data_IF_143863460913
#
_entry.id   IF_143863460913
#
_cell.length_a   1.000
_cell.length_b   1.000
_cell.length_c   1.000
_cell.angle_alpha   90.00
_cell.angle_beta   90.00
_cell.angle_gamma   90.00
#
_symmetry.space_group_name_H-M   'P 1'
#
loop_
_entity.id
_entity.type
_entity.pdbx_description
1 polymer ?
#
# COMPACT_ATOMS: atom_id res chain seq x y z
N UNK A 1 32.59 -6.95 3.83
CA UNK A 1 32.07 -6.28 1.85
C UNK A 1 30.88 -6.40 1.67
N UNK A 2 30.55 -5.89 2.14
CA UNK A 2 28.82 -5.26 0.93
C UNK A 2 27.51 -6.33 1.42
N UNK A 3 26.96 -5.54 2.79
CA UNK A 3 25.49 -6.06 2.80
C UNK A 3 24.65 -5.50 1.63
N UNK A 4 25.05 -6.83 0.88
CA UNK A 4 23.86 -6.53 -0.26
C UNK A 4 22.30 -7.18 0.22
N UNK A 5 22.24 -6.05 0.93
CA UNK A 5 20.32 -6.20 1.45
C UNK A 5 20.19 -5.63 0.04
N UNK A 6 19.62 -6.82 -1.03
CA UNK A 6 19.29 -6.47 -2.46
C UNK A 6 17.56 -5.34 -1.65
N UNK A 7 17.55 -4.06 -2.40
CA UNK A 7 16.53 -3.69 -2.11
C UNK A 7 15.47 -4.61 -2.54
N UNK A 8 15.03 -4.72 -1.40
CA UNK A 8 13.39 -5.54 -2.03
C UNK A 8 12.59 -4.53 -1.98
N UNK A 9 12.87 -4.12 -3.52
CA UNK A 9 12.40 -2.39 -3.88
C UNK A 9 10.72 -3.60 -3.92
N UNK A 10 10.11 -2.99 -3.36
CA UNK A 10 8.51 -3.60 -4.15
C UNK A 10 7.87 -3.42 -5.03
N UNK A 11 7.52 -4.49 -5.46
CA UNK A 11 6.86 -3.78 -7.37
C UNK A 11 5.80 -3.11 -7.29
N UNK A 12 5.80 -1.91 -7.74
CA UNK A 12 4.53 -1.02 -7.85
C UNK A 12 3.78 -2.07 -8.41
N UNK A 13 2.44 -1.76 -7.51
CA UNK A 13 0.84 -2.34 -7.68
C UNK A 13 0.25 -1.95 -8.82
N UNK A 14 0.79 -2.94 -10.09
CA UNK A 14 -0.08 -2.94 -11.36
C UNK A 14 -1.34 -3.03 -11.73
N UNK A 15 -1.85 -1.19 -13.03
CA UNK A 15 -2.88 -0.97 -12.86
C UNK A 15 -3.93 -1.91 -12.72
N UNK A 16 -3.63 -3.40 -13.53
CA UNK A 16 -4.74 -4.38 -13.61
C UNK A 16 -4.99 -5.11 -12.06
N UNK A 17 -3.88 -4.97 -11.32
CA UNK A 17 -3.79 -5.48 -9.69
C UNK A 17 -3.17 -7.00 -10.23
N UNK A 18 -2.41 -7.35 -11.09
CA UNK A 18 -2.07 -8.98 -11.33
C UNK A 18 -1.02 -9.02 -10.12
N UNK A 19 -0.34 -8.28 -10.05
CA UNK A 19 0.05 -8.55 -9.06
C UNK A 19 -0.25 -8.16 -7.33
N UNK A 20 -1.45 -8.16 -7.23
CA UNK A 20 -1.98 -7.41 -6.03
C UNK A 20 -1.66 -8.31 -4.56
N UNK A 21 -1.81 -9.48 -4.50
CA UNK A 21 -1.45 -10.66 -3.48
C UNK A 21 0.04 -10.46 -2.85
N UNK A 22 1.30 -10.42 -3.87
CA UNK A 22 2.58 -10.13 -3.36
C UNK A 22 2.74 -8.68 -2.90
N UNK A 23 1.84 -7.76 -3.97
CA UNK A 23 1.99 -6.33 -3.35
C UNK A 23 1.33 -5.92 -1.44
N UNK A 24 0.42 -6.68 -1.91
CA UNK A 24 -0.39 -5.79 -0.55
C UNK A 24 0.48 -7.18 0.81
N UNK A 25 1.29 -7.84 0.78
CA UNK A 25 2.06 -9.04 2.03
C UNK A 25 3.28 -8.08 2.15
N UNK A 26 3.92 -7.57 1.11
CA UNK A 26 5.17 -6.98 1.15
C UNK A 26 4.85 -5.13 1.60
N UNK A 27 3.59 -5.04 1.29
CA UNK A 27 3.33 -3.37 1.39
C UNK A 27 2.96 -3.82 3.39
N UNK A 28 1.83 -4.58 3.58
CA UNK A 28 1.68 -5.12 5.02
C UNK A 28 2.87 -4.37 6.36
N UNK A 29 3.62 -5.77 5.47
CA UNK A 29 4.58 -5.75 6.28
C UNK A 29 5.81 -4.79 6.54
N UNK A 30 6.34 -4.33 5.27
CA UNK A 30 7.39 -3.21 5.44
C UNK A 30 5.93 -1.88 6.09
N UNK A 31 5.18 -1.34 6.18
CA UNK A 31 4.40 -0.65 7.57
C UNK A 31 4.35 -1.35 8.68
N UNK A 32 4.39 -2.26 8.98
CA UNK A 32 4.51 -3.12 10.22
C UNK A 32 5.64 -2.69 10.67
N UNK A 33 6.97 -3.04 9.74
CA UNK A 33 8.23 -2.65 10.45
C UNK A 33 8.56 -1.42 10.59
N UNK A 34 8.06 -0.43 9.88
CA UNK A 34 7.55 0.92 10.29
C UNK A 34 6.91 1.88 11.44
N UNK A 35 5.90 0.83 12.16
CA UNK A 35 5.28 1.00 13.17
C UNK A 35 4.09 1.76 12.50
N UNK A 36 3.64 1.86 11.26
CA UNK A 36 2.56 2.78 10.33
C UNK A 36 1.46 1.61 10.10
N UNK A 37 1.58 -0.04 10.14
CA UNK A 37 0.39 -0.70 9.64
C UNK A 37 -1.20 -0.18 10.79
N UNK A 38 -0.94 0.15 11.83
CA UNK A 38 -2.40 0.78 12.81
C UNK A 38 -2.61 1.70 11.76
N UNK A 39 -2.00 2.69 10.59
CA UNK A 39 -2.62 3.64 9.69
C UNK A 39 -3.88 3.25 8.89
N UNK A 40 -3.89 2.09 8.58
CA UNK A 40 -5.56 1.05 7.91
C UNK A 40 -6.18 1.16 8.98
N UNK A 41 -5.84 1.43 10.21
CA UNK A 41 -6.73 1.17 11.42
C UNK A 41 -6.95 2.92 12.51
N UNK A 42 -7.05 3.57 11.26
CA UNK A 42 -7.75 5.23 11.60
C UNK A 42 -7.15 5.96 12.76
N UNK A 43 -6.24 5.47 14.15
CA UNK A 43 -5.84 5.95 15.16
C UNK A 43 -4.70 7.01 15.18
N UNK A 44 -4.00 7.53 14.26
CA UNK A 44 -3.12 7.87 13.95
C UNK A 44 -2.73 9.56 13.47
N UNK A 45 -1.63 9.87 14.14
CA UNK A 45 -1.68 11.27 14.06
C UNK A 45 -1.06 12.13 12.39
N UNK A 46 -1.73 13.54 11.93
CA UNK A 46 -1.60 14.07 10.65
C UNK A 46 -0.13 13.51 9.54
N UNK A 47 1.00 13.42 10.72
CA UNK A 47 2.42 13.23 10.29
C UNK A 47 2.57 11.58 9.63
N UNK A 48 2.17 10.73 10.26
CA UNK A 48 2.02 9.08 10.35
C UNK A 48 1.01 8.72 8.90
N UNK A 49 -0.19 9.34 8.93
CA UNK A 49 -0.64 9.33 7.80
C UNK A 49 -0.39 9.95 6.11
N UNK A 50 0.38 11.24 6.41
CA UNK A 50 1.15 11.66 5.34
C UNK A 50 2.34 10.27 5.36
N UNK A 51 3.04 10.30 5.67
CA UNK A 51 4.22 9.55 5.16
C UNK A 51 3.61 8.24 4.86
N UNK A 52 2.75 7.27 5.32
CA UNK A 52 1.91 6.17 4.96
C UNK A 52 1.40 6.42 3.03
N UNK A 53 0.86 8.12 3.46
CA UNK A 53 0.33 8.21 1.53
C UNK A 53 1.11 8.13 0.79
N UNK A 54 2.19 8.56 1.27
CA UNK A 54 3.40 8.95 0.16
C UNK A 54 3.88 7.60 -0.24
N UNK A 55 4.01 6.60 0.67
CA UNK A 55 4.55 5.74 0.80
C UNK A 55 3.90 4.36 -0.08
N UNK A 56 2.53 5.10 0.17
CA UNK A 56 1.36 3.87 -1.24
C UNK A 56 1.19 4.55 -2.33
N UNK A 57 1.31 5.81 -2.71
CA UNK A 57 1.51 6.33 -3.68
C UNK A 57 2.72 6.01 -4.39
N UNK A 58 3.92 5.99 -3.84
CA UNK A 58 5.10 5.81 -4.60
C UNK A 58 5.24 3.97 -4.83
N UNK A 59 4.17 2.91 -4.37
CA UNK A 59 4.35 1.38 -4.47
C UNK A 59 3.40 1.37 -5.62
N UNK A 60 2.33 2.58 -6.20
CA UNK A 60 1.21 1.77 -6.81
C UNK A 60 1.41 2.65 -8.12
N UNK A 61 1.13 1.51 -9.69
CA UNK A 61 0.52 2.16 -11.01
C UNK A 61 0.43 3.84 -10.96
N UNK A 62 0.82 4.50 -11.45
CA UNK A 62 0.48 6.28 -12.02
C UNK A 62 -0.63 6.45 -12.25
N UNK A 63 -1.45 5.36 -12.92
CA UNK A 63 -2.60 5.43 -13.63
C UNK A 63 -3.64 5.06 -12.42
N UNK A 64 -3.30 4.47 -11.57
CA UNK A 64 -3.64 4.42 -10.16
C UNK A 64 -4.08 5.71 -9.24
N UNK A 65 -3.04 5.82 -9.54
CA UNK A 65 -2.51 7.68 -8.56
C UNK A 65 -3.48 8.65 -9.18
N UNK A 66 -3.53 8.80 -10.06
CA UNK A 66 -4.70 9.05 -10.78
C UNK A 66 -6.11 9.44 -10.73
N UNK A 67 -6.51 8.09 -10.90
CA UNK A 67 -7.73 7.07 -10.00
C UNK A 67 -8.26 7.62 -8.57
N UNK A 68 -6.90 7.87 -8.12
CA UNK A 68 -6.92 7.74 -6.24
C UNK A 68 -6.66 8.80 -5.90
N UNK A 69 -5.93 9.94 -6.65
CA UNK A 69 -5.61 11.25 -6.49
C UNK A 69 -6.79 12.34 -4.63
N UNK A 70 -7.82 11.59 -4.88
CA UNK A 70 -8.52 12.50 -3.95
C UNK A 70 -8.76 11.53 -2.68
N UNK A 71 -8.09 10.62 -2.76
CA UNK A 71 -8.04 9.63 -1.39
C UNK A 71 -7.52 10.42 -0.52
N UNK A 72 -7.85 11.31 0.46
CA UNK A 72 -6.58 11.79 1.71
C UNK A 72 -6.46 10.81 2.43
N UNK A 73 -6.83 9.87 2.67
CA UNK A 73 -6.77 9.15 4.08
C UNK A 73 -5.81 7.69 3.43
N UNK A 74 -4.85 7.26 4.11
CA UNK A 74 -4.33 6.18 3.54
C UNK A 74 -5.08 4.69 3.80
N UNK A 75 -5.56 4.29 4.69
CA UNK A 75 -7.06 3.81 5.40
C UNK A 75 -8.07 3.48 3.75
N UNK A 76 -8.37 4.61 3.73
CA UNK A 76 -9.66 4.65 2.82
C UNK A 76 -8.99 4.19 1.09
N UNK A 77 -7.35 4.65 1.03
CA UNK A 77 -6.95 4.15 -0.48
C UNK A 77 -6.73 2.66 -0.19
N UNK A 78 -6.09 2.33 0.76
CA UNK A 78 -5.90 0.54 0.95
C UNK A 78 -7.14 -0.20 0.51
N UNK A 79 -8.42 0.41 1.57
CA UNK A 79 -9.26 -0.04 1.28
C UNK A 79 -9.69 -0.10 0.00
N UNK A 80 -10.03 0.53 -0.74
CA UNK A 80 -10.35 0.99 -1.91
C UNK A 80 -9.44 0.03 -2.95
N UNK A 81 -8.26 -0.31 -3.18
CA UNK A 81 -7.12 -0.95 -3.69
C UNK A 81 -7.55 -2.67 -3.25
N UNK A 82 -7.95 -3.03 -1.81
CA UNK A 82 -8.54 -4.24 -1.41
C UNK A 82 -9.96 -4.38 -2.16
N UNK A 83 -10.98 -4.00 -2.22
CA UNK A 83 -11.84 -3.67 -2.79
C UNK A 83 -11.94 -4.06 -4.27
N UNK A 84 -11.07 -3.70 -5.17
CA UNK A 84 -10.85 -3.57 -6.35
C UNK A 84 -9.85 -5.00 -6.55
N UNK A 85 -9.00 -5.38 -6.12
CA UNK A 85 -8.14 -6.30 -6.48
C UNK A 85 -7.97 -7.46 -5.48
N UNK A 86 -8.67 -7.99 -4.12
CA UNK A 86 -8.62 -8.83 -3.11
C UNK A 86 -9.75 -9.85 -4.06
N UNK A 87 -8.91 -11.14 -4.63
CA UNK A 87 -10.04 -11.69 -5.33
C UNK A 87 -10.74 -12.55 -3.77
N UNK A 88 -10.24 -13.00 -2.54
CA UNK A 88 -10.81 -13.05 -1.79
C UNK A 88 -11.86 -12.64 -1.10
N UNK A 89 -12.46 -11.30 -1.29
CA UNK A 89 -13.65 -10.76 -0.47
C UNK A 89 -15.05 -11.33 -0.90
N UNK A 90 -14.87 -12.18 -2.27
CA UNK A 90 -15.99 -12.63 -2.67
C UNK A 90 -16.11 -14.15 -2.13
N UNK A 91 -14.92 -14.85 -1.71
CA UNK A 91 -15.15 -15.92 -1.20
C UNK A 91 -15.49 -15.99 0.44
N UNK A 92 -16.98 -16.45 0.52
CA UNK A 92 -17.48 -16.45 1.80
C UNK A 92 -18.64 -17.83 1.56
#
# INVERSE_FOLDING_TARGET
>A
IISNLAKFEIAALDILGNNYMRWAVATKTHLKGKQLINIIDKSKTTSEKAKAMIFLFHHIHDGLKDEYVMKEDPANLWQSLQDRFDPQKYVS
#
